data_IF_248294571689
#
_entry.id   IF_248294571689
#
_cell.length_a   1.000
_cell.length_b   1.000
_cell.length_c   1.000
_cell.angle_alpha   90.00
_cell.angle_beta   90.00
_cell.angle_gamma   90.00
#
_symmetry.space_group_name_H-M   'P 1'
#
loop_
_entity.id
_entity.type
_entity.pdbx_description
1 polymer ?
#
# COMPACT_ATOMS: atom_id res chain seq x y z
N UNK A 1 0.01 26.73 11.25
CA UNK A 1 1.43 25.13 10.52
C UNK A 1 2.51 24.69 11.52
N UNK A 2 2.32 24.02 12.33
CA UNK A 2 3.26 23.18 13.39
C UNK A 2 4.36 22.81 12.95
N UNK A 3 5.33 22.65 13.33
CA UNK A 3 6.59 22.19 12.32
C UNK A 3 6.27 20.59 12.57
N UNK A 4 5.48 20.44 13.79
CA UNK A 4 5.75 18.55 14.01
C UNK A 4 4.53 18.38 13.42
N UNK A 5 3.58 18.70 12.87
CA UNK A 5 2.49 18.01 11.77
C UNK A 5 3.05 17.38 10.74
N UNK A 6 3.87 18.48 10.01
CA UNK A 6 4.45 18.30 8.70
C UNK A 6 5.52 17.18 9.08
N UNK A 7 6.73 17.27 9.96
CA UNK A 7 7.17 16.47 10.37
C UNK A 7 6.47 14.89 10.36
N UNK A 8 5.53 14.81 10.99
CA UNK A 8 4.87 14.01 11.33
C UNK A 8 4.22 13.45 9.74
N UNK A 9 3.47 13.71 8.91
CA UNK A 9 3.43 13.98 7.49
C UNK A 9 4.34 13.19 6.77
N UNK A 10 5.72 13.72 7.01
CA UNK A 10 6.63 13.38 6.25
C UNK A 10 7.19 11.59 6.75
N UNK A 11 7.17 11.83 8.27
CA UNK A 11 7.60 10.37 8.64
C UNK A 11 6.84 9.40 8.28
N UNK A 12 5.95 9.33 8.14
CA UNK A 12 4.57 8.60 7.87
C UNK A 12 4.90 8.33 6.36
N UNK A 13 4.94 9.68 5.43
CA UNK A 13 5.31 9.23 4.21
C UNK A 13 6.73 8.36 3.96
N UNK A 14 7.13 9.06 3.97
CA UNK A 14 9.14 7.93 3.57
C UNK A 14 8.62 6.54 4.57
N UNK A 15 7.87 6.41 5.33
CA UNK A 15 7.98 4.69 5.33
C UNK A 15 7.06 4.22 4.38
N UNK A 16 5.72 4.57 4.06
CA UNK A 16 4.90 4.33 3.11
C UNK A 16 5.31 4.36 1.89
N UNK A 17 6.78 5.23 1.44
CA UNK A 17 7.04 5.22 0.52
C UNK A 17 8.44 4.16 0.24
N UNK A 18 8.77 3.55 1.42
CA UNK A 18 9.59 2.49 1.62
C UNK A 18 9.00 1.32 1.58
N UNK A 19 7.61 1.05 2.21
CA UNK A 19 6.81 0.24 1.80
C UNK A 19 6.67 -0.16 0.64
N UNK A 20 6.56 0.98 -0.45
CA UNK A 20 5.74 0.76 -1.99
C UNK A 20 7.14 0.55 -2.47
N UNK A 21 8.72 0.97 -2.56
CA UNK A 21 9.89 0.56 -3.45
C UNK A 21 10.14 -1.03 -3.15
N UNK A 22 9.86 -1.36 -1.61
CA UNK A 22 9.56 -2.54 -1.22
C UNK A 22 8.56 -3.71 -2.45
N UNK A 23 7.69 -3.33 -2.54
CA UNK A 23 6.67 -4.19 -3.85
C UNK A 23 7.47 -4.01 -5.18
N UNK A 24 8.40 -3.03 -5.12
CA UNK A 24 8.82 -2.81 -6.67
C UNK A 24 9.67 -3.50 -6.75
N UNK A 25 10.99 -3.45 -5.51
CA UNK A 25 12.00 -4.67 -5.31
C UNK A 25 11.06 -5.75 -5.30
N UNK A 26 10.48 -6.46 -4.55
CA UNK A 26 9.65 -7.51 -4.95
C UNK A 26 9.12 -7.88 -6.58
N UNK A 27 8.81 -7.24 -7.32
CA UNK A 27 8.82 -7.35 -8.62
C UNK A 27 9.32 -7.43 -9.62
N UNK A 28 10.37 -6.80 -9.53
CA UNK A 28 11.99 -6.68 -9.91
C UNK A 28 12.57 -8.61 -9.94
N UNK A 29 12.28 -8.68 -8.53
CA UNK A 29 12.77 -9.78 -8.35
C UNK A 29 11.99 -11.49 -8.65
N UNK A 30 10.33 -11.02 -8.37
CA UNK A 30 10.27 -12.10 -9.30
C UNK A 30 10.25 -12.37 -10.49
N UNK A 31 10.05 -10.81 -11.55
CA UNK A 31 10.27 -11.50 -12.52
C UNK A 31 11.68 -11.80 -13.08
N UNK A 32 12.57 -11.79 -12.43
CA UNK A 32 13.82 -12.12 -12.77
C UNK A 32 14.25 -13.55 -12.83
N UNK A 33 14.01 -14.05 -11.76
CA UNK A 33 13.61 -15.30 -11.32
C UNK A 33 12.68 -15.91 -12.00
N UNK A 34 11.84 -15.33 -12.00
CA UNK A 34 10.91 -16.71 -13.51
C UNK A 34 11.75 -16.89 -14.62
N UNK A 35 12.05 -15.52 -14.90
CA UNK A 35 12.89 -15.39 -16.21
C UNK A 35 13.84 -16.21 -16.51
N UNK A 36 14.65 -16.45 -15.20
CA UNK A 36 15.31 -17.82 -15.32
C UNK A 36 14.90 -19.30 -15.67
N UNK A 37 14.30 -19.14 -14.62
CA UNK A 37 13.13 -20.42 -14.75
C UNK A 37 12.77 -20.47 -16.09
N UNK A 38 11.94 -19.95 -16.74
CA UNK A 38 11.64 -20.27 -18.30
C UNK A 38 12.53 -20.57 -18.91
N UNK A 39 13.71 -19.46 -19.18
CA UNK A 39 14.66 -20.10 -19.69
C UNK A 39 15.55 -21.42 -19.85
N UNK A 40 15.68 -21.88 -18.12
CA UNK A 40 15.97 -22.87 -18.05
C UNK A 40 15.26 -24.47 -18.66
N UNK A 41 13.55 -24.06 -18.73
CA UNK A 41 13.43 -24.81 -19.17
C UNK A 41 12.74 -24.78 -20.93
N UNK A 42 13.41 -23.74 -21.37
CA UNK A 42 13.61 -23.63 -23.02
C UNK A 42 11.92 -23.09 -23.27
N UNK A 43 10.95 -22.46 -22.58
CA UNK A 43 9.83 -21.73 -22.89
C UNK A 43 10.31 -20.39 -22.70
N UNK A 44 9.26 -19.50 -23.41
CA UNK A 44 9.07 -18.38 -23.69
C UNK A 44 8.19 -17.92 -22.07
N UNK A 45 8.90 -16.61 -21.36
CA UNK A 45 8.50 -16.24 -20.42
C UNK A 45 7.02 -15.46 -20.54
N UNK A 46 6.02 -15.80 -20.35
CA UNK A 46 4.70 -14.72 -20.73
C UNK A 46 4.50 -14.40 -18.68
N UNK A 47 4.72 -12.76 -18.60
CA UNK A 47 3.87 -12.23 -17.62
C UNK A 47 2.83 -12.43 -16.64
N UNK A 48 1.68 -12.33 -17.90
CA UNK A 48 0.21 -12.64 -17.27
C UNK A 48 -0.14 -14.06 -17.02
N UNK A 49 0.82 -15.30 -17.34
CA UNK A 49 0.23 -16.64 -17.05
C UNK A 49 1.20 -16.89 -15.67
N UNK A 50 1.82 -16.25 -15.38
CA UNK A 50 2.65 -16.47 -14.03
C UNK A 50 1.84 -16.13 -12.79
N UNK A 51 1.12 -16.75 -12.13
CA UNK A 51 1.11 -16.34 -10.47
C UNK A 51 1.66 -15.79 -9.75
N UNK A 52 2.91 -16.15 -9.52
CA UNK A 52 3.46 -15.03 -8.74
C UNK A 52 3.71 -13.74 -9.25
N UNK A 53 3.66 -13.43 -10.41
CA UNK A 53 4.06 -11.98 -11.26
C UNK A 53 2.60 -11.69 -10.79
N UNK A 54 1.02 -12.35 -10.97
CA UNK A 54 0.13 -11.53 -10.75
C UNK A 54 0.03 -11.05 -9.37
N UNK A 55 0.91 -11.99 -8.30
CA UNK A 55 0.59 -11.64 -6.78
C UNK A 55 1.76 -10.27 -6.98
N UNK A 56 2.94 -10.06 -7.65
CA UNK A 56 3.68 -8.96 -7.46
C UNK A 56 3.52 -8.32 -8.19
N UNK A 57 2.65 -7.79 -9.04
CA UNK A 57 2.07 -6.65 -9.56
C UNK A 57 0.87 -6.52 -8.85
N UNK A 58 -0.05 -7.36 -7.97
CA UNK A 58 -1.36 -6.85 -7.38
C UNK A 58 -0.32 -6.04 -5.81
N UNK A 59 0.56 -6.18 -5.70
CA UNK A 59 1.46 -5.41 -4.40
C UNK A 59 1.41 -3.90 -4.56
N UNK A 60 2.29 -4.24 -5.81
CA UNK A 60 2.91 -2.49 -6.69
C UNK A 60 1.29 -1.68 -7.13
N UNK A 61 0.37 -2.43 -7.32
CA UNK A 61 -0.55 -1.39 -7.77
C UNK A 61 -1.43 -1.06 -6.93
N UNK A 62 -1.68 -2.03 -5.79
CA UNK A 62 -2.57 -1.90 -4.36
C UNK A 62 -2.26 -0.46 -3.30
N UNK A 63 -1.02 -0.15 -3.27
CA UNK A 63 -0.52 0.79 -2.46
C UNK A 63 -0.35 2.12 -3.85
N UNK A 64 -0.11 1.71 -4.70
CA UNK A 64 -0.47 2.77 -5.68
C UNK A 64 -1.75 3.08 -5.89
N UNK A 65 -2.55 2.80 -5.92
CA UNK A 65 -3.92 2.68 -6.31
C UNK A 65 -4.36 3.71 -5.29
N UNK A 66 -4.11 3.22 -3.83
CA UNK A 66 -4.49 3.80 -2.26
C UNK A 66 -3.95 5.10 -2.16
N UNK A 67 -2.46 5.50 -2.91
CA UNK A 67 -1.60 6.13 -2.43
C UNK A 67 -2.08 7.57 -2.76
N UNK A 68 -2.97 8.31 -3.49
CA UNK A 68 -2.97 9.40 -3.97
C UNK A 68 -4.31 9.40 -2.86
N UNK A 69 -5.39 8.39 -2.56
CA UNK A 69 -6.46 8.38 -1.63
C UNK A 69 -6.31 8.95 0.06
N UNK A 70 -4.63 8.28 0.01
CA UNK A 70 -4.00 8.67 1.33
C UNK A 70 -3.39 9.46 1.79
N UNK A 71 -2.12 9.98 1.17
CA UNK A 71 -1.48 11.13 0.98
C UNK A 71 -2.29 12.18 0.63
N UNK A 72 -3.08 12.25 0.01
CA UNK A 72 -4.17 13.79 -0.09
C UNK A 72 -4.68 14.59 1.43
N UNK A 73 -5.11 13.63 2.04
CA UNK A 73 -6.24 14.03 3.02
C UNK A 73 -5.15 13.72 4.38
N UNK A 74 -3.94 13.45 4.43
CA UNK A 74 -2.57 13.73 5.22
C UNK A 74 -2.19 14.66 5.23
N UNK A 75 -1.51 14.74 4.02
CA UNK A 75 -1.12 16.17 3.87
C UNK A 75 -1.98 17.45 3.47
N UNK A 76 -2.98 17.23 3.55
CA UNK A 76 -4.22 18.32 3.34
C UNK A 76 -3.96 18.85 5.28
N UNK A 77 -4.27 18.05 6.08
CA UNK A 77 -4.26 18.13 7.50
C UNK A 77 -2.96 18.93 7.99
N UNK A 78 -2.44 18.26 7.48
CA UNK A 78 -0.55 18.86 8.23
C UNK A 78 -0.16 20.26 7.66
N UNK A 79 -0.99 20.43 5.81
CA UNK A 79 -0.43 21.60 5.80
C UNK A 79 -0.92 22.56 6.24
N UNK A 80 -2.44 22.33 6.63
CA UNK A 80 -3.54 23.03 7.77
C UNK A 80 -3.06 23.32 9.28
N UNK A 81 -2.00 22.22 9.55
CA UNK A 81 -1.96 22.72 10.87
C UNK A 81 -2.89 21.81 11.89
N UNK A 82 -3.78 20.43 11.21
CA UNK A 82 -5.12 20.21 11.97
C UNK A 82 -4.41 18.65 11.78
N UNK A 83 -3.28 18.15 11.88
CA UNK A 83 -2.94 16.34 12.12
C UNK A 83 -2.67 16.72 13.41
N UNK A 84 -4.04 16.36 13.73
CA UNK A 84 -4.24 15.90 14.73
C UNK A 84 -3.15 14.17 15.90
N UNK A 85 -2.94 14.36 16.71
CA UNK A 85 -2.49 12.95 17.44
C UNK A 85 -3.51 11.78 17.08
N UNK A 86 -4.53 12.05 16.93
CA UNK A 86 -5.71 10.49 16.56
C UNK A 86 -5.22 10.52 15.43
N UNK A 87 -5.28 11.58 14.31
CA UNK A 87 -4.94 11.41 12.97
C UNK A 87 -4.01 10.70 12.86
N UNK A 88 -2.94 11.31 13.17
CA UNK A 88 -1.48 11.04 13.28
C UNK A 88 -1.61 9.35 13.80
N UNK A 89 -1.85 8.59 14.62
CA UNK A 89 -2.12 7.47 14.90
C UNK A 89 -2.23 6.34 14.02
N UNK A 90 -4.19 6.85 13.19
CA UNK A 90 -4.76 6.26 12.47
C UNK A 90 -3.59 6.23 11.38
N UNK A 91 -2.76 7.43 10.55
CA UNK A 91 -2.17 7.04 9.56
C UNK A 91 -0.96 6.31 9.43
N UNK A 92 -0.51 6.11 10.83
CA UNK A 92 0.27 5.07 11.08
C UNK A 92 -0.34 3.73 11.16
N UNK A 93 -1.85 3.51 11.71
CA UNK A 93 -2.28 2.27 11.46
C UNK A 93 -2.63 1.88 10.03
N UNK A 94 -2.66 2.83 9.15
CA UNK A 94 -2.46 2.51 7.51
C UNK A 94 -1.48 2.25 7.17
N UNK A 95 -0.41 2.73 7.04
CA UNK A 95 0.47 2.01 6.70
C UNK A 95 1.08 0.34 7.66
N UNK A 96 0.91 0.48 8.71
CA UNK A 96 1.15 -1.25 9.20
C UNK A 96 0.08 -1.87 8.29
N UNK A 97 -1.26 -1.80 8.34
CA UNK A 97 -2.15 -2.56 7.77
C UNK A 97 -2.01 -2.48 6.18
N UNK A 98 -1.13 -2.08 5.75
CA UNK A 98 -1.18 -2.26 4.05
C UNK A 98 0.54 -3.34 4.38
N UNK A 99 1.25 -2.71 5.29
CA UNK A 99 2.14 -3.66 5.86
C UNK A 99 2.33 -5.29 6.04
N UNK A 100 0.88 -5.24 6.25
CA UNK A 100 0.13 -7.17 6.51
C UNK A 100 -0.49 -6.84 5.74
N UNK A 101 -0.77 -6.42 4.72
CA UNK A 101 -1.31 -6.63 3.35
C UNK A 101 -0.50 -7.26 2.42
N UNK A 102 0.53 -6.78 2.36
CA UNK A 102 1.46 -7.24 1.48
C UNK A 102 2.33 -8.58 1.99
N UNK A 103 2.41 -9.15 3.42
CA UNK A 103 2.48 -10.09 3.91
C UNK A 103 1.38 -11.17 3.32
N UNK A 104 0.02 -10.95 3.61
CA UNK A 104 -0.77 -12.01 3.36
C UNK A 104 -0.84 -12.32 1.67
N UNK A 105 -0.76 -11.03 1.01
CA UNK A 105 -0.67 -11.20 -0.30
C UNK A 105 0.56 -12.42 -0.42
N UNK A 106 1.95 -12.03 0.00
CA UNK A 106 3.15 -13.00 -0.28
C UNK A 106 2.75 -14.46 0.24
N UNK A 107 1.87 -14.44 1.18
CA UNK A 107 1.92 -16.02 1.65
C UNK A 107 0.84 -16.76 1.07
N UNK A 108 -0.35 -15.57 0.79
CA UNK A 108 -1.70 -16.99 0.44
C UNK A 108 -2.10 -16.52 -0.94
N UNK A 109 -1.07 -15.56 -1.27
CA UNK A 109 -1.79 -14.95 -2.98
C UNK A 109 -2.84 -14.20 -3.01
N UNK A 110 -3.28 -14.18 -4.37
CA UNK A 110 -4.39 -13.37 -5.08
C UNK A 110 -4.77 -14.32 -5.75
N UNK A 111 -6.54 -14.98 -5.18
CA UNK A 111 -7.09 -15.43 -5.78
C UNK A 111 -7.83 -14.18 -6.89
N UNK A 112 -8.16 -15.01 -8.20
CA UNK A 112 -8.83 -14.17 -9.06
C UNK A 112 -10.59 -14.17 -9.66
N UNK A 113 -10.76 -14.96 -8.66
CA UNK A 113 -12.57 -15.05 -8.11
C UNK A 113 -12.68 -14.39 -7.16
N UNK A 114 -12.16 -13.62 -6.60
CA UNK A 114 -12.42 -11.81 -6.06
C UNK A 114 -12.32 -12.33 -4.25
N UNK A 115 -12.49 -14.37 -3.99
CA UNK A 115 -12.86 -14.47 -2.31
C UNK A 115 -11.49 -14.65 -2.01
N UNK A 116 -11.00 -13.39 -1.60
CA UNK A 116 -9.31 -13.62 -0.82
C UNK A 116 -10.06 -13.31 0.74
N UNK A 117 -10.56 -14.06 1.79
CA UNK A 117 -11.06 -13.93 2.74
C UNK A 117 -9.67 -13.17 3.80
N UNK A 118 -8.55 -13.63 3.60
CA UNK A 118 -7.31 -13.39 4.21
C UNK A 118 -6.81 -11.92 4.31
N UNK A 119 -7.51 -11.36 2.78
CA UNK A 119 -6.74 -10.27 2.34
C UNK A 119 -7.80 -9.02 2.92
N UNK A 120 -9.00 -9.64 3.49
CA UNK A 120 -9.88 -8.82 3.78
C UNK A 120 -9.45 -8.30 5.58
N UNK A 121 -9.23 -9.00 6.30
CA UNK A 121 -8.27 -8.72 7.61
C UNK A 121 -7.82 -6.85 7.59
N UNK A 122 -6.87 -7.39 6.40
CA UNK A 122 -5.70 -5.86 6.10
C UNK A 122 -6.79 -4.82 5.41
N UNK A 123 -7.67 -5.03 4.29
CA UNK A 123 -8.13 -4.22 3.66
C UNK A 123 -9.17 -3.55 4.60
N UNK A 124 -10.31 -4.23 5.45
CA UNK A 124 -11.54 -3.60 5.72
C UNK A 124 -10.66 -2.47 6.97
N UNK A 125 -9.77 -2.90 7.91
CA UNK A 125 -9.36 -1.74 8.59
C UNK A 125 -8.71 -0.70 8.04
N UNK A 126 -7.99 -1.01 6.97
CA UNK A 126 -7.32 -0.07 5.65
C UNK A 126 -8.65 1.04 5.25
N UNK A 127 -9.62 0.62 4.97
CA UNK A 127 -10.53 1.37 4.41
C UNK A 127 -11.12 2.56 5.83
N UNK A 128 -11.63 2.22 6.88
CA UNK A 128 -11.86 2.69 7.84
C UNK A 128 -10.75 3.60 8.07
N UNK A 129 -9.34 3.56 8.23
CA UNK A 129 -8.47 4.21 8.03
C UNK A 129 -8.34 5.62 7.25
N UNK A 130 -8.50 4.96 5.88
CA UNK A 130 -8.57 6.55 4.76
C UNK A 130 -10.37 6.93 5.10
N UNK A 131 -11.36 6.70 5.17
CA UNK A 131 -12.43 7.07 5.51
C UNK A 131 -12.38 8.36 6.55
N UNK A 132 -11.63 7.65 7.83
CA UNK A 132 -11.44 8.73 9.04
C UNK A 132 -10.50 10.12 8.64
N UNK A 133 -9.52 9.63 7.68
CA UNK A 133 -8.97 10.53 6.88
C UNK A 133 -9.16 11.30 6.52
N UNK A 134 -10.17 10.90 5.51
CA UNK A 134 -10.70 11.76 4.21
C UNK A 134 -11.84 12.67 4.81
N UNK A 135 -12.86 11.85 5.92
CA UNK A 135 -13.85 12.94 6.02
C UNK A 135 -13.63 13.71 6.84
N UNK A 136 -12.04 13.82 7.90
CA UNK A 136 -11.56 14.88 8.46
C UNK A 136 -11.06 15.93 7.72
N UNK A 137 -10.31 15.76 6.85
CA UNK A 137 -10.09 16.60 5.54
C UNK A 137 -10.89 17.10 5.22
N UNK A 138 -12.29 16.36 4.52
CA UNK A 138 -13.67 17.30 3.88
C UNK A 138 -13.76 18.39 4.84
N UNK A 139 -14.29 17.65 6.13
CA UNK A 139 -14.81 18.35 6.97
C UNK A 139 -13.89 19.71 7.63
N UNK A 140 -12.72 19.97 7.03
CA UNK A 140 -11.97 21.12 7.63
C UNK A 140 -11.75 22.16 6.64
N UNK A 141 -12.12 21.57 5.29
CA UNK A 141 -11.73 22.22 3.87
C UNK A 141 -13.04 22.79 3.32
N UNK A 142 -14.01 22.21 3.30
CA UNK A 142 -15.39 22.43 3.21
C UNK A 142 -16.30 22.78 3.96
#
# INVERSE_FOLDING_TARGET
>A
MTSHDIQNAARITVVFSTLYMLTLVNQILTKKRLFQQFKAQGKSFHRYSAPEMLNADRLVANLLEWSLVFLSPLWSLAATGHLSEAATKIAWTYVGVRGLYCILVTTFGVNQNGYNLPLWAATLPGYFCLLYLAAQAFLLLF
#
